data_IF_000095724425
#
_entry.id   IF_000095724425
#
_cell.length_a   1.000
_cell.length_b   1.000
_cell.length_c   1.000
_cell.angle_alpha   90.00
_cell.angle_beta   90.00
_cell.angle_gamma   90.00
#
_symmetry.space_group_name_H-M   'P 1'
#
loop_
_entity.id
_entity.type
_entity.pdbx_description
1 polymer ?
#
# COMPACT_ATOMS: atom_id res chain seq x y z
N UNK A 1 14.24 23.01 42.57
CA UNK A 1 14.60 22.52 41.20
C UNK A 1 14.25 23.17 40.01
N UNK A 2 15.36 24.08 39.28
CA UNK A 2 15.03 24.89 38.13
C UNK A 2 15.45 24.62 36.98
N UNK A 3 14.53 24.73 36.48
CA UNK A 3 14.36 24.37 34.69
C UNK A 3 15.35 25.50 33.85
N UNK A 4 16.12 25.12 33.32
CA UNK A 4 16.19 26.24 32.54
C UNK A 4 16.03 25.34 31.14
N UNK A 5 15.34 26.50 30.11
CA UNK A 5 15.00 25.60 29.06
C UNK A 5 16.06 26.66 27.92
N UNK A 6 16.54 25.77 27.28
CA UNK A 6 17.21 26.32 25.91
C UNK A 6 16.74 26.39 24.67
N UNK A 7 16.75 26.80 23.83
CA UNK A 7 16.05 27.36 22.74
C UNK A 7 17.12 27.95 21.68
N UNK A 8 17.09 26.55 20.77
CA UNK A 8 18.29 26.70 19.76
C UNK A 8 17.89 26.95 18.29
N UNK A 9 18.52 28.59 17.67
CA UNK A 9 17.87 28.98 16.84
C UNK A 9 18.36 28.43 15.45
N UNK A 10 17.94 27.76 14.25
CA UNK A 10 18.05 27.72 12.87
C UNK A 10 18.23 28.48 11.82
N UNK A 11 19.43 29.42 11.66
CA UNK A 11 19.66 29.76 10.63
C UNK A 11 19.25 29.06 9.09
N UNK A 12 18.46 29.75 8.24
CA UNK A 12 17.37 29.24 6.97
C UNK A 12 18.96 29.32 6.00
N UNK A 13 19.88 28.51 5.45
CA UNK A 13 21.24 29.07 4.21
C UNK A 13 19.75 28.49 3.09
N UNK A 14 19.82 29.70 2.01
CA UNK A 14 19.26 29.66 1.17
C UNK A 14 20.28 29.59 0.19
N UNK A 15 20.41 28.49 -1.03
CA UNK A 15 21.62 28.22 -2.27
C UNK A 15 20.80 28.26 -2.65
N UNK A 16 20.87 29.11 -3.77
CA UNK A 16 20.22 28.76 -5.63
C UNK A 16 21.23 27.92 -6.01
N UNK A 17 21.19 26.80 -6.75
CA UNK A 17 22.34 26.08 -8.06
C UNK A 17 20.92 26.12 -8.96
N UNK A 18 21.35 26.85 -10.22
CA UNK A 18 21.75 26.27 -11.37
C UNK A 18 20.85 25.15 -11.98
N UNK A 19 20.29 25.84 -13.11
CA UNK A 19 19.30 25.37 -14.39
C UNK A 19 20.69 24.87 -15.43
N UNK A 20 20.10 23.09 -15.18
CA UNK A 20 21.00 22.31 -16.55
C UNK A 20 19.92 21.27 -16.90
N UNK A 21 19.91 21.97 -18.35
CA UNK A 21 18.65 21.24 -19.13
C UNK A 21 19.64 19.89 -19.60
N UNK A 22 19.41 18.57 -19.45
CA UNK A 22 19.71 17.73 -19.85
C UNK A 22 18.47 16.51 -20.54
N UNK A 23 18.63 16.62 -21.54
CA UNK A 23 17.06 15.81 -22.82
C UNK A 23 18.01 14.28 -21.80
N UNK A 24 17.21 13.21 -21.81
CA UNK A 24 17.49 11.65 -22.23
C UNK A 24 16.19 11.14 -22.00
N UNK A 25 16.37 10.54 -23.29
CA UNK A 25 15.45 9.55 -24.36
C UNK A 25 14.77 8.64 -23.28
N UNK A 26 13.54 8.73 -23.59
CA UNK A 26 12.71 7.40 -22.99
C UNK A 26 13.15 6.15 -23.50
N UNK A 27 12.87 5.23 -22.79
CA UNK A 27 13.07 3.79 -23.09
C UNK A 27 11.81 2.93 -22.48
N UNK A 28 11.33 3.12 -23.26
CA UNK A 28 10.16 2.34 -23.05
C UNK A 28 10.60 0.83 -23.45
N UNK A 29 10.04 0.12 -21.73
CA UNK A 29 10.43 -1.53 -22.20
C UNK A 29 8.86 -2.49 -21.90
N UNK A 30 8.30 -3.55 -22.99
CA UNK A 30 7.33 -3.91 -23.08
C UNK A 30 6.83 -4.66 -21.73
N UNK A 31 5.77 -5.09 -21.32
CA UNK A 31 4.54 -5.47 -20.74
C UNK A 31 3.90 -6.64 -21.42
N UNK A 32 5.17 -7.96 -21.54
CA UNK A 32 4.57 -8.83 -21.51
C UNK A 32 3.27 -9.58 -20.46
N UNK A 33 2.36 -9.71 -21.40
CA UNK A 33 0.94 -10.23 -20.66
C UNK A 33 1.12 -12.08 -20.93
N UNK A 34 1.20 -12.58 -19.74
CA UNK A 34 1.03 -13.64 -19.57
C UNK A 34 0.16 -14.52 -19.58
N UNK A 35 -0.73 -14.95 -20.56
CA UNK A 35 -1.89 -15.85 -20.34
C UNK A 35 -1.60 -16.75 -19.09
N UNK A 36 -3.52 -17.04 -18.74
CA UNK A 36 -3.02 -18.43 -17.11
C UNK A 36 -3.57 -19.53 -18.52
N UNK A 37 -2.94 -20.17 -18.72
CA UNK A 37 -3.64 -21.59 -18.90
C UNK A 37 -4.47 -22.67 -18.12
N UNK A 38 -5.86 -22.57 -18.56
CA UNK A 38 -6.39 -24.30 -17.88
C UNK A 38 -6.50 -24.92 -17.57
N UNK A 39 -6.47 -25.37 -16.31
CA UNK A 39 -6.38 -26.85 -15.79
C UNK A 39 -7.56 -27.65 -16.57
N UNK A 40 -7.22 -28.94 -16.99
CA UNK A 40 -7.84 -29.58 -17.22
C UNK A 40 -9.12 -30.42 -15.74
N UNK A 41 -10.24 -30.48 -16.49
CA UNK A 41 -11.24 -31.20 -15.19
C UNK A 41 -11.29 -32.78 -15.21
N UNK A 42 -11.24 -33.87 -14.12
CA UNK A 42 -11.26 -34.55 -14.07
C UNK A 42 -12.86 -34.93 -12.72
N UNK A 43 -13.28 -35.56 -12.94
CA UNK A 43 -14.46 -36.65 -13.10
C UNK A 43 -14.64 -36.53 -11.43
N UNK A 44 -16.08 -36.54 -10.77
CA UNK A 44 -16.54 -36.71 -9.56
C UNK A 44 -16.59 -38.51 -9.41
N UNK A 45 -16.37 -38.81 -8.11
CA UNK A 45 -16.80 -40.44 -7.55
C UNK A 45 -17.16 -40.39 -6.26
N UNK A 46 -17.71 -41.05 -5.47
CA UNK A 46 -18.46 -40.83 -4.88
C UNK A 46 -18.22 -40.51 -2.95
N UNK A 47 -19.47 -40.28 -2.64
CA UNK A 47 -19.46 -39.72 -1.70
C UNK A 47 -19.58 -40.96 -0.39
N UNK A 48 -18.30 -41.66 -0.05
CA UNK A 48 -18.33 -42.46 1.29
C UNK A 48 -18.84 -41.69 2.30
N UNK A 49 -20.00 -42.15 3.18
CA UNK A 49 -20.66 -41.94 4.58
C UNK A 49 -19.52 -42.67 5.73
N UNK A 50 -18.82 -42.36 5.83
CA UNK A 50 -17.43 -43.17 7.14
C UNK A 50 -18.42 -42.35 8.17
N UNK A 51 -19.26 -43.07 8.67
CA UNK A 51 -19.58 -43.23 10.49
C UNK A 51 -19.12 -42.56 11.22
N UNK A 52 -19.47 -41.54 12.25
CA UNK A 52 -18.69 -40.79 13.17
C UNK A 52 -18.73 -41.24 14.47
N UNK A 53 -18.86 -42.39 14.49
CA UNK A 53 -18.28 -43.25 15.64
C UNK A 53 -16.92 -43.51 16.31
N UNK A 54 -15.93 -42.74 16.40
CA UNK A 54 -14.40 -42.30 16.64
C UNK A 54 -14.26 -41.30 17.49
N UNK A 55 -15.29 -40.69 18.24
CA UNK A 55 -15.02 -39.18 18.90
C UNK A 55 -14.13 -39.21 20.72
N UNK A 56 -13.92 -40.32 20.80
CA UNK A 56 -13.57 -40.42 22.10
C UNK A 56 -12.40 -41.64 22.30
N UNK A 57 -11.34 -41.10 21.76
CA UNK A 57 -9.91 -42.05 21.87
C UNK A 57 -8.66 -41.08 22.65
N UNK A 58 -8.89 -41.81 23.60
CA UNK A 58 -8.28 -40.69 25.23
C UNK A 58 -6.91 -40.94 25.10
N UNK A 59 -6.31 -40.38 23.66
CA UNK A 59 -4.60 -40.82 23.84
C UNK A 59 -4.46 -39.49 23.33
N UNK A 60 -4.61 -38.05 23.30
CA UNK A 60 -4.67 -37.02 22.90
C UNK A 60 -4.10 -35.68 23.84
N UNK A 61 -3.56 -35.82 25.39
CA UNK A 61 -3.96 -35.04 26.25
C UNK A 61 -3.14 -33.99 25.73
N UNK A 62 -1.99 -33.78 24.62
CA UNK A 62 -0.71 -32.93 24.01
C UNK A 62 -1.42 -32.15 23.06
N UNK A 63 -2.73 -32.46 22.50
CA UNK A 63 -3.43 -31.91 21.79
C UNK A 63 -3.98 -30.88 22.12
N UNK A 64 -4.83 -31.38 22.91
CA UNK A 64 -5.68 -31.06 23.57
C UNK A 64 -5.42 -29.36 24.46
N UNK A 65 -4.01 -29.56 24.94
CA UNK A 65 -3.45 -28.67 25.06
C UNK A 65 -2.88 -27.45 24.38
N UNK A 66 -2.29 -27.97 23.52
CA UNK A 66 -1.90 -26.47 22.69
C UNK A 66 -3.58 -26.03 21.57
N UNK A 67 -4.13 -26.73 21.68
CA UNK A 67 -5.72 -26.35 21.12
C UNK A 67 -5.99 -25.31 21.82
N UNK A 68 -5.72 -25.30 23.64
CA UNK A 68 -6.28 -24.67 24.51
C UNK A 68 -6.00 -23.40 24.68
N UNK A 69 -4.02 -22.99 24.52
CA UNK A 69 -3.34 -22.36 24.04
C UNK A 69 -4.06 -21.42 22.80
N UNK A 70 -3.82 -22.36 21.64
CA UNK A 70 -5.01 -21.55 20.74
C UNK A 70 -5.69 -20.50 20.83
N UNK A 71 -6.84 -21.16 21.38
CA UNK A 71 -7.89 -20.65 21.94
C UNK A 71 -7.90 -19.15 22.28
N UNK A 72 -7.31 -19.58 23.92
CA UNK A 72 -6.75 -18.34 24.53
C UNK A 72 -6.33 -17.13 23.97
N UNK A 73 -5.30 -17.20 22.76
CA UNK A 73 -4.88 -16.48 22.16
C UNK A 73 -5.60 -15.67 21.06
N UNK A 74 -6.87 -16.59 20.79
CA UNK A 74 -7.74 -16.04 19.63
C UNK A 74 -8.88 -15.09 20.69
N UNK A 75 -9.11 -15.61 21.84
CA UNK A 75 -9.77 -14.83 23.02
C UNK A 75 -8.99 -13.67 23.06
N UNK A 76 -7.74 -13.00 23.57
CA UNK A 76 -7.23 -12.29 23.86
C UNK A 76 -6.91 -11.39 22.37
N UNK A 77 -6.51 -11.81 21.31
CA UNK A 77 -6.51 -10.69 20.48
C UNK A 77 -7.80 -10.75 19.30
N UNK A 78 -8.43 -11.28 19.74
CA UNK A 78 -9.78 -11.56 18.89
C UNK A 78 -9.85 -11.92 17.89
N UNK A 79 -8.61 -12.39 17.08
CA UNK A 79 -8.55 -12.46 15.56
C UNK A 79 -8.01 -14.35 15.21
N UNK A 80 -9.20 -14.98 14.64
CA UNK A 80 -9.29 -16.72 14.80
C UNK A 80 -7.71 -16.88 14.12
N UNK A 81 -6.97 -16.51 13.80
CA UNK A 81 -5.72 -16.62 12.53
C UNK A 81 -5.11 -17.94 13.76
N UNK A 82 -4.82 -17.59 14.88
CA UNK A 82 -4.50 -18.83 15.68
C UNK A 82 -5.00 -20.08 15.79
N UNK A 83 -6.06 -19.89 15.91
CA UNK A 83 -6.99 -21.73 15.93
C UNK A 83 -7.27 -22.34 14.56
N UNK A 84 -7.18 -21.23 13.27
CA UNK A 84 -6.61 -21.72 11.90
C UNK A 84 -4.89 -21.96 11.47
N UNK A 85 -4.79 -21.52 12.19
CA UNK A 85 -2.95 -22.15 12.22
C UNK A 85 -2.83 -23.54 12.59
N UNK A 86 -3.31 -23.60 13.94
CA UNK A 86 -3.56 -24.68 14.42
C UNK A 86 -3.72 -25.81 14.15
N UNK A 87 -5.17 -25.88 13.69
CA UNK A 87 -6.21 -26.79 12.49
C UNK A 87 -5.57 -27.31 11.70
N UNK A 88 -4.60 -26.18 10.83
CA UNK A 88 -3.94 -26.44 9.56
C UNK A 88 -2.69 -27.59 9.72
N UNK A 89 -1.84 -26.75 10.82
CA UNK A 89 -0.71 -27.71 11.27
C UNK A 89 -1.12 -29.19 11.90
N UNK A 90 -2.37 -29.43 12.22
CA UNK A 90 -2.85 -30.79 12.77
C UNK A 90 -3.45 -31.86 11.03
N UNK A 91 -3.78 -31.24 10.50
CA UNK A 91 -4.27 -31.25 9.57
C UNK A 91 -3.01 -32.13 8.52
N UNK A 92 -2.22 -30.79 8.29
CA UNK A 92 -0.64 -31.66 7.61
C UNK A 92 -0.43 -32.72 8.38
N UNK A 93 0.00 -32.82 9.83
CA UNK A 93 1.07 -33.52 10.36
C UNK A 93 -0.22 -35.11 10.30
N UNK A 94 -1.38 -35.18 10.51
CA UNK A 94 -2.03 -36.23 10.58
C UNK A 94 -2.18 -36.67 9.32
N UNK A 95 -1.90 -36.08 8.05
CA UNK A 95 -2.03 -36.71 6.48
C UNK A 95 -0.66 -36.85 6.36
N UNK A 96 0.62 -36.52 6.88
CA UNK A 96 2.05 -36.95 6.95
C UNK A 96 1.88 -38.13 7.67
N UNK A 97 1.39 -38.79 9.09
CA UNK A 97 1.70 -40.00 9.71
C UNK A 97 1.17 -41.11 8.96
N UNK A 98 0.18 -40.51 8.21
CA UNK A 98 -1.05 -41.56 7.54
C UNK A 98 -0.18 -41.84 6.29
N UNK A 99 0.53 -40.84 5.80
CA UNK A 99 1.46 -41.12 4.81
C UNK A 99 2.89 -41.89 5.24
N UNK A 100 2.86 -42.08 6.34
CA UNK A 100 4.44 -42.83 7.01
C UNK A 100 5.43 -41.97 7.08
N UNK A 101 5.04 -40.87 6.91
CA UNK A 101 6.12 -39.56 6.68
C UNK A 101 6.32 -38.71 8.38
N UNK A 102 7.94 -38.87 8.32
CA UNK A 102 8.32 -38.38 9.85
C UNK A 102 7.73 -36.82 10.04
N UNK A 103 7.43 -36.36 11.27
CA UNK A 103 6.85 -35.15 12.09
C UNK A 103 7.74 -33.74 10.68
N UNK A 104 7.47 -32.63 10.13
CA UNK A 104 8.07 -31.67 9.58
C UNK A 104 8.70 -30.46 10.64
N UNK A 105 10.15 -30.94 11.11
CA UNK A 105 10.75 -30.49 11.15
C UNK A 105 11.26 -28.94 10.38
N UNK A 106 11.29 -28.16 11.14
CA UNK A 106 12.06 -26.80 10.61
C UNK A 106 12.79 -26.82 11.00
N UNK A 107 14.37 -26.86 10.10
CA UNK A 107 15.51 -26.30 10.62
C UNK A 107 15.67 -24.92 10.49
N UNK A 108 16.42 -24.03 11.54
CA UNK A 108 15.76 -22.55 11.46
C UNK A 108 17.65 -22.67 11.62
N UNK A 109 18.08 -21.89 9.79
CA UNK A 109 19.45 -21.98 9.82
C UNK A 109 19.51 -21.04 10.17
N UNK A 110 20.78 -20.64 11.16
CA UNK A 110 20.79 -19.64 11.22
C UNK A 110 21.71 -18.53 10.27
N UNK A 111 21.29 -16.93 10.52
CA UNK A 111 21.78 -16.42 9.63
C UNK A 111 23.50 -16.12 9.44
N UNK A 112 23.95 -16.29 8.25
CA UNK A 112 25.38 -15.85 8.49
C UNK A 112 25.92 -15.12 8.71
N UNK A 113 26.90 -14.84 9.50
CA UNK A 113 27.47 -13.81 9.94
C UNK A 113 28.36 -13.19 9.33
N UNK A 114 28.58 -12.07 8.95
CA UNK A 114 29.31 -11.02 8.17
C UNK A 114 30.52 -11.44 7.78
N UNK A 115 30.90 -12.10 9.00
CA UNK A 115 32.23 -12.77 9.32
C UNK A 115 32.90 -13.94 8.29
N UNK A 116 31.67 -14.37 7.62
CA UNK A 116 32.01 -15.41 6.81
C UNK A 116 31.73 -15.32 5.44
N UNK A 117 31.73 -14.03 4.88
CA UNK A 117 31.51 -13.53 3.43
C UNK A 117 32.80 -13.20 2.78
N UNK A 118 33.22 -14.31 1.48
CA UNK A 118 34.48 -13.46 0.46
C UNK A 118 34.62 -11.88 0.58
N UNK A 119 36.30 -11.69 0.06
CA UNK A 119 36.17 -10.23 -0.05
C UNK A 119 35.17 -9.42 -1.59
N UNK A 120 34.69 -10.82 -1.94
CA UNK A 120 34.16 -10.22 -3.36
C UNK A 120 32.60 -10.32 -3.11
N UNK A 121 32.06 -11.15 -2.55
CA UNK A 121 30.83 -10.67 -1.71
C UNK A 121 30.78 -9.85 -1.04
N UNK A 122 31.59 -9.33 -0.37
CA UNK A 122 31.18 -8.25 0.56
C UNK A 122 31.38 -6.56 -1.02
N UNK A 123 32.06 -6.82 -1.82
CA UNK A 123 32.21 -6.28 -2.71
C UNK A 123 30.60 -5.98 -3.46
N UNK A 124 30.56 -7.27 -3.49
CA UNK A 124 28.70 -6.95 -4.52
C UNK A 124 27.90 -6.60 -3.87
N UNK A 125 27.79 -6.90 -2.25
CA UNK A 125 27.18 -6.75 -1.49
C UNK A 125 27.06 -4.87 -1.23
N UNK A 126 28.38 -4.19 -1.54
CA UNK A 126 28.35 -2.76 -1.56
C UNK A 126 27.62 -1.92 -2.69
N UNK A 127 28.49 -2.90 -3.82
CA UNK A 127 27.47 -2.48 -5.09
C UNK A 127 25.98 -2.23 -4.99
N UNK A 128 25.47 -3.24 -4.19
CA UNK A 128 23.87 -3.46 -4.27
C UNK A 128 23.62 -2.28 -3.33
N UNK A 129 24.31 -1.91 -2.41
CA UNK A 129 23.11 -0.87 -1.36
C UNK A 129 23.67 -0.05 -2.14
N UNK A 130 24.55 0.56 -2.92
CA UNK A 130 24.95 1.78 -3.46
C UNK A 130 23.91 2.07 -4.18
N UNK A 131 23.47 0.82 -5.31
CA UNK A 131 22.98 1.28 -6.22
C UNK A 131 21.45 1.37 -5.63
N UNK A 132 21.05 0.83 -4.67
CA UNK A 132 19.47 0.56 -4.45
C UNK A 132 19.78 1.69 -3.82
N UNK A 133 20.65 2.54 -3.04
CA UNK A 133 20.57 3.89 -2.33
C UNK A 133 19.81 5.15 -3.65
N UNK A 134 20.72 4.74 -4.44
CA UNK A 134 20.29 5.69 -5.62
C UNK A 134 19.26 5.68 -6.50
N UNK A 135 19.07 4.45 -6.47
CA UNK A 135 17.37 3.98 -6.97
C UNK A 135 16.44 4.58 -5.83
N UNK A 136 16.61 4.75 -4.45
CA UNK A 136 15.79 5.18 -3.49
C UNK A 136 15.70 6.44 -3.41
N UNK A 137 16.89 6.79 -3.88
CA UNK A 137 16.98 8.87 -4.05
C UNK A 137 15.94 8.99 -4.81
N UNK A 138 16.17 8.27 -6.23
CA UNK A 138 15.95 8.63 -7.84
C UNK A 138 14.20 8.69 -7.34
N UNK A 139 13.53 7.52 -6.71
CA UNK A 139 12.02 7.32 -6.75
C UNK A 139 11.25 7.84 -5.25
N UNK A 140 11.86 8.67 -4.50
CA UNK A 140 11.93 9.53 -3.71
C UNK A 140 11.92 10.68 -4.51
N UNK A 141 12.65 11.09 -5.39
CA UNK A 141 12.81 12.81 -6.30
C UNK A 141 11.60 12.68 -7.63
N UNK A 142 11.60 11.39 -8.07
CA UNK A 142 10.21 11.02 -8.97
C UNK A 142 8.74 11.36 -8.32
N UNK A 143 8.82 10.84 -6.69
CA UNK A 143 7.34 10.99 -5.81
C UNK A 143 7.71 12.59 -5.86
N UNK A 144 8.33 13.50 -5.39
CA UNK A 144 8.70 14.65 -5.15
C UNK A 144 7.77 15.47 -5.85
N UNK A 145 8.92 15.03 -7.61
CA UNK A 145 8.64 15.87 -8.61
C UNK A 145 7.10 15.87 -9.31
N UNK A 146 6.03 14.90 -8.96
CA UNK A 146 5.01 14.40 -9.07
C UNK A 146 3.81 15.38 -8.29
N UNK A 147 4.61 15.37 -6.94
CA UNK A 147 4.38 16.17 -6.22
C UNK A 147 3.63 17.49 -6.62
N UNK A 148 4.55 18.03 -6.54
CA UNK A 148 5.04 19.49 -7.06
C UNK A 148 4.23 19.56 -8.28
N UNK A 149 4.31 18.74 -9.44
CA UNK A 149 3.69 18.85 -10.16
C UNK A 149 1.87 19.09 -10.39
N UNK A 150 1.37 18.45 -9.37
CA UNK A 150 -0.21 18.36 -8.97
C UNK A 150 -0.41 19.76 -8.16
N UNK A 151 0.44 20.07 -7.29
CA UNK A 151 0.08 21.35 -6.62
C UNK A 151 0.00 22.19 -7.38
N UNK A 152 1.07 22.79 -8.93
CA UNK A 152 1.12 23.66 -9.80
C UNK A 152 -0.34 23.98 -10.58
N UNK A 153 -0.52 22.45 -10.68
CA UNK A 153 -1.70 22.47 -11.68
C UNK A 153 -2.87 22.68 -10.73
N UNK A 154 -3.16 22.32 -9.53
CA UNK A 154 -4.36 22.92 -8.24
C UNK A 154 -3.82 24.44 -8.57
N UNK A 155 -2.98 25.15 -8.18
CA UNK A 155 -2.77 26.78 -8.78
C UNK A 155 -3.03 26.96 -9.54
N UNK A 156 -2.80 26.95 -10.96
CA UNK A 156 -3.58 26.95 -12.15
C UNK A 156 -5.15 26.76 -12.41
N UNK A 157 -5.50 25.67 -12.32
CA UNK A 157 -6.74 25.48 -11.95
C UNK A 157 -7.39 26.38 -11.26
N UNK A 158 -7.09 27.02 -9.88
CA UNK A 158 -7.62 27.81 -8.87
C UNK A 158 -7.89 29.02 -9.36
N UNK A 159 -6.58 29.70 -9.56
CA UNK A 159 -6.78 30.53 -10.78
C UNK A 159 -7.67 31.37 -11.82
N UNK A 160 -7.98 29.83 -12.82
CA UNK A 160 -9.06 29.51 -13.74
C UNK A 160 -10.10 29.98 -13.34
N UNK A 161 -10.93 29.14 -12.45
CA UNK A 161 -11.64 29.36 -11.64
C UNK A 161 -12.08 30.50 -11.07
N UNK A 162 -11.09 31.37 -10.21
CA UNK A 162 -11.41 32.27 -9.90
C UNK A 162 -11.63 33.97 -10.95
N UNK A 163 -10.66 33.43 -12.20
CA UNK A 163 -11.60 34.53 -12.81
C UNK A 163 -12.53 34.32 -13.98
N UNK A 164 -13.00 32.80 -14.03
CA UNK A 164 -14.28 32.52 -13.99
C UNK A 164 -15.59 33.33 -13.62
N UNK A 165 -15.44 32.93 -12.71
CA UNK A 165 -15.96 33.48 -11.10
C UNK A 165 -16.67 34.88 -11.71
N UNK A 166 -15.20 35.81 -11.24
CA UNK A 166 -15.80 36.89 -11.35
C UNK A 166 -15.93 37.52 -13.06
N UNK A 167 -16.23 36.44 -14.14
CA UNK A 167 -16.52 37.13 -15.70
C UNK A 167 -17.75 36.90 -15.07
N UNK A 168 -18.23 35.88 -14.66
CA UNK A 168 -19.58 35.74 -14.53
C UNK A 168 -20.28 36.27 -13.98
N UNK A 169 -20.04 36.64 -12.67
CA UNK A 169 -20.38 37.76 -11.75
C UNK A 169 -20.34 39.16 -12.56
N UNK A 170 -19.75 39.50 -13.41
CA UNK A 170 -19.92 40.56 -13.60
C UNK A 170 -20.67 40.56 -14.79
N UNK A 171 -20.81 40.05 -15.77
CA UNK A 171 -21.73 39.03 -16.91
C UNK A 171 -23.28 39.46 -15.99
N UNK A 172 -23.48 38.58 -14.99
CA UNK A 172 -24.62 38.67 -14.72
C UNK A 172 -25.28 39.92 -14.04
N UNK A 173 -24.19 40.77 -13.38
CA UNK A 173 -24.14 41.89 -13.00
C UNK A 173 -25.04 42.99 -14.19
N UNK A 174 -24.24 42.99 -15.01
CA UNK A 174 -24.47 43.75 -16.40
C UNK A 174 -26.03 43.24 -16.98
N UNK A 175 -25.96 42.50 -17.18
CA UNK A 175 -27.32 41.60 -17.30
C UNK A 175 -28.41 41.79 -16.61
N UNK A 176 -28.43 42.11 -15.25
CA UNK A 176 -29.56 42.55 -13.99
C UNK A 176 -29.83 43.90 -14.25
N UNK A 177 -28.56 45.04 -14.74
CA UNK A 177 -28.54 46.40 -15.32
C UNK A 177 -29.32 46.29 -16.40
N UNK A 178 -29.43 45.58 -17.28
CA UNK A 178 -30.39 45.94 -18.57
C UNK A 178 -31.90 45.29 -18.39
N UNK A 179 -32.08 44.06 -17.63
CA UNK A 179 -33.25 43.93 -16.87
C UNK A 179 -33.79 44.79 -16.11
N UNK A 180 -33.34 45.79 -14.74
CA UNK A 180 -34.03 46.56 -14.30
C UNK A 180 -34.10 47.86 -14.90
N UNK A 181 -32.88 48.70 -15.58
CA UNK A 181 -33.03 49.07 -17.16
C UNK A 181 -34.89 49.17 -17.81
N UNK A 182 -34.83 47.80 -18.56
CA UNK A 182 -36.17 47.25 -18.89
C UNK A 182 -37.35 47.70 -18.29
N UNK A 183 -37.14 47.15 -17.25
CA UNK A 183 -38.37 47.25 -16.09
C UNK A 183 -38.57 48.44 -16.08
N UNK A 184 -38.02 49.22 -15.82
CA UNK A 184 -37.84 51.08 -15.44
C UNK A 184 -38.88 51.53 -16.28
N UNK A 185 -38.45 51.36 -17.70
CA UNK A 185 -38.65 51.80 -18.95
C UNK A 185 -40.24 51.39 -18.71
N UNK A 186 -40.64 49.99 -18.68
CA UNK A 186 -42.07 49.63 -18.88
C UNK A 186 -42.81 50.09 -18.23
N UNK A 187 -42.29 50.76 -16.82
CA UNK A 187 -43.27 50.74 -15.77
C UNK A 187 -43.87 52.48 -16.52
N UNK A 188 -42.99 53.36 -17.13
CA UNK A 188 -43.11 54.28 -17.29
C UNK A 188 -44.10 54.01 -19.14
N UNK A 189 -44.34 53.22 -19.66
CA UNK A 189 -44.83 53.23 -21.20
C UNK A 189 -45.86 52.38 -20.59
N UNK A 190 -46.51 51.97 -19.66
CA UNK A 190 -47.69 51.52 -19.15
C UNK A 190 -49.10 52.35 -19.62
N UNK A 191 -48.80 53.56 -20.03
CA UNK A 191 -50.07 54.55 -19.98
C UNK A 191 -50.57 54.93 -21.58
N UNK A 192 -49.72 54.08 -22.52
CA UNK A 192 -50.20 54.07 -23.96
C UNK A 192 -51.06 52.83 -24.60
#
# INVERSE_FOLDING_TARGET
>A
MTTTVTTHSTSVHVSMIGNLSAHASDISCDGAIMSPQASKSLPASPVSVTSMSGLLNSRNLVQDEKLVVATLATLDSGNPSNLIKQDLKWIIQSRRKAEGKAELQVEFKKPVKDEQLTSEELIKRARRRELNRLAARRSREKGQKRKDLLVEEIRKLQSQNSELINILGGLTEQRNSIIETLRQHMKQCSDY
#
